data_IF_031317668760
#
_entry.id   IF_031317668760
#
_cell.length_a   1.000
_cell.length_b   1.000
_cell.length_c   1.000
_cell.angle_alpha   90.00
_cell.angle_beta   90.00
_cell.angle_gamma   90.00
#
_symmetry.space_group_name_H-M   'P 1'
#
loop_
_entity.id
_entity.type
_entity.pdbx_description
1 polymer ?
#
# COMPACT_ATOMS: atom_id res chain seq x y z
N UNK A 1 -9.79 -0.46 -4.05
CA UNK A 1 -8.50 0.41 -5.05
C UNK A 1 -7.59 -0.89 -5.20
N UNK A 2 -6.96 -1.30 -6.24
CA UNK A 2 -6.10 -2.18 -6.52
C UNK A 2 -4.59 -1.28 -6.73
N UNK A 3 -3.27 -1.24 -6.06
CA UNK A 3 -1.78 -0.79 -6.39
C UNK A 3 -1.00 -1.89 -6.12
N UNK A 4 0.30 -1.57 -6.70
CA UNK A 4 1.59 -2.60 -7.03
C UNK A 4 2.33 -1.14 -6.44
N UNK A 5 3.50 -1.54 -5.18
CA UNK A 5 4.37 -1.02 -4.81
C UNK A 5 6.01 -2.18 -4.83
N UNK A 6 7.16 -1.13 -5.73
CA UNK A 6 7.81 -2.08 -6.00
C UNK A 6 9.24 -1.87 -4.90
N UNK A 7 10.34 -2.24 -5.07
CA UNK A 7 11.21 -1.87 -4.08
C UNK A 7 12.93 -1.85 -5.03
N UNK A 8 13.73 -1.32 -4.63
CA UNK A 8 14.57 -1.73 -5.35
C UNK A 8 15.15 -2.86 -4.67
N UNK A 9 15.62 -3.79 -5.90
CA UNK A 9 16.87 -4.60 -5.41
C UNK A 9 18.15 -4.30 -4.36
N UNK A 10 18.72 -3.30 -5.05
CA UNK A 10 19.74 -2.34 -4.12
C UNK A 10 19.18 -2.05 -2.88
N UNK A 11 17.69 -1.99 -2.24
CA UNK A 11 17.14 -1.47 -1.13
C UNK A 11 17.83 -2.77 0.23
N UNK A 12 17.97 -3.98 -0.23
CA UNK A 12 18.83 -5.04 0.46
C UNK A 12 17.16 -5.35 1.88
N UNK A 13 16.26 -5.45 1.39
CA UNK A 13 15.48 -5.69 2.43
C UNK A 13 14.59 -7.03 2.18
N UNK A 14 14.04 -7.33 3.46
CA UNK A 14 13.44 -9.16 3.58
C UNK A 14 12.09 -9.07 2.79
N UNK A 15 11.61 -9.76 2.83
CA UNK A 15 9.90 -9.37 2.40
C UNK A 15 9.02 -8.97 3.68
N UNK A 16 9.23 -9.51 4.91
CA UNK A 16 8.77 -9.16 6.02
C UNK A 16 9.00 -7.91 6.41
N UNK A 17 9.80 -6.76 6.03
CA UNK A 17 9.92 -5.56 6.16
C UNK A 17 9.49 -4.82 4.74
N UNK A 18 9.36 -5.45 3.63
CA UNK A 18 8.47 -4.70 2.73
C UNK A 18 6.78 -5.03 2.52
N UNK A 19 6.72 -6.05 3.62
CA UNK A 19 5.37 -6.12 4.07
C UNK A 19 4.52 -4.87 4.70
N UNK A 20 5.75 -4.74 5.90
CA UNK A 20 5.08 -4.10 7.11
C UNK A 20 5.44 -1.96 6.37
N UNK A 21 6.25 -2.12 5.82
CA UNK A 21 6.35 -1.20 4.96
C UNK A 21 5.11 -0.26 4.31
N UNK A 22 4.61 -1.79 3.61
CA UNK A 22 3.52 -1.88 2.77
C UNK A 22 2.39 -1.06 3.61
N UNK A 23 2.20 -1.83 4.56
CA UNK A 23 1.29 -1.96 5.64
C UNK A 23 1.04 -0.30 6.33
N UNK A 24 2.38 -0.19 6.88
CA UNK A 24 2.72 1.53 7.53
C UNK A 24 2.09 2.06 6.72
N UNK A 25 2.56 2.34 5.10
CA UNK A 25 1.83 3.44 4.38
C UNK A 25 0.75 3.51 3.85
N UNK A 26 -0.13 2.17 3.87
CA UNK A 26 -1.41 1.98 3.85
C UNK A 26 -2.07 2.54 5.53
N UNK A 27 -1.96 2.11 6.50
CA UNK A 27 -1.90 2.92 7.51
C UNK A 27 -2.48 4.17 7.36
N UNK A 28 -1.16 5.14 7.04
CA UNK A 28 -0.99 6.51 7.09
C UNK A 28 -1.65 6.81 6.01
N UNK A 29 -1.87 6.16 5.06
CA UNK A 29 -2.77 6.79 3.95
C UNK A 29 -4.12 7.10 4.04
N UNK A 30 -4.89 5.69 4.58
CA UNK A 30 -5.77 5.56 5.00
C UNK A 30 -6.54 6.43 6.20
N UNK A 31 -5.76 6.29 7.17
CA UNK A 31 -6.10 6.42 8.19
C UNK A 31 -6.54 5.70 9.52
N UNK A 32 -6.11 4.22 8.83
CA UNK A 32 -7.04 3.09 9.30
C UNK A 32 -8.17 3.33 9.27
N UNK A 33 -8.90 4.04 8.39
CA UNK A 33 -10.54 4.30 8.12
C UNK A 33 -10.88 2.72 7.09
N UNK A 34 -9.98 2.76 6.04
CA UNK A 34 -10.56 1.62 4.85
C UNK A 34 -9.52 0.44 5.03
N UNK A 35 -10.49 -0.85 4.89
CA UNK A 35 -9.47 -2.19 5.47
C UNK A 35 -8.67 -2.10 3.89
N UNK A 36 -7.74 -3.10 4.47
CA UNK A 36 -6.69 -3.15 3.17
C UNK A 36 -6.00 -4.46 3.39
N UNK A 37 -5.45 -5.30 2.37
CA UNK A 37 -4.56 -6.39 2.47
C UNK A 37 -3.33 -6.33 1.80
N UNK A 38 -1.84 -6.36 2.62
CA UNK A 38 -0.69 -6.20 1.60
C UNK A 38 -0.33 -7.63 1.45
N UNK A 39 -0.19 -7.98 0.12
CA UNK A 39 0.48 -9.55 -0.24
C UNK A 39 1.87 -9.35 -0.52
N UNK A 40 2.44 -9.99 -0.22
CA UNK A 40 3.97 -9.80 -0.54
C UNK A 40 4.32 -11.04 -1.53
N UNK A 41 4.96 -10.49 -2.80
CA UNK A 41 5.21 -11.71 -3.73
C UNK A 41 7.16 -12.05 -3.62
N UNK A 42 7.67 -12.97 -4.43
CA UNK A 42 8.99 -13.33 -3.50
C UNK A 42 9.24 -14.07 -4.68
N UNK A 43 8.16 -14.62 -5.37
CA UNK A 43 8.24 -15.58 -6.53
C UNK A 43 8.95 -15.38 -7.94
N UNK A 44 9.55 -14.14 -7.71
CA UNK A 44 9.93 -13.22 -9.00
C UNK A 44 11.62 -12.99 -8.46
N UNK A 45 11.92 -12.23 -9.72
CA UNK A 45 13.23 -11.70 -9.66
C UNK A 45 13.41 -10.81 -8.50
N UNK A 46 12.18 -9.88 -8.89
CA UNK A 46 11.74 -8.61 -7.60
C UNK A 46 10.73 -8.81 -6.21
N UNK A 47 11.39 -8.62 -5.31
CA UNK A 47 9.91 -8.53 -4.22
C UNK A 47 9.32 -6.80 -4.47
N UNK A 48 7.50 -7.68 -4.07
CA UNK A 48 6.99 -6.50 -4.55
C UNK A 48 6.17 -6.53 -3.68
N UNK A 49 5.04 -5.47 -3.62
CA UNK A 49 3.54 -5.60 -2.50
C UNK A 49 2.60 -5.72 -3.60
N UNK A 50 1.44 -6.37 -3.48
CA UNK A 50 0.13 -6.34 -4.18
C UNK A 50 -0.56 -5.35 -2.68
N UNK A 51 -1.28 -4.58 -3.10
CA UNK A 51 -2.19 -4.17 -2.01
C UNK A 51 -3.69 -3.68 -2.88
N UNK A 52 -4.87 -4.13 -1.83
CA UNK A 52 -5.63 -4.52 -2.47
C UNK A 52 -6.82 -3.46 -1.26
N UNK A 53 -7.30 -2.47 -1.68
CA UNK A 53 -7.91 -1.32 -0.82
C UNK A 53 -9.21 -1.75 -0.64
N UNK A 54 -10.12 -1.84 -0.01
CA UNK A 54 -11.38 -1.67 0.36
C UNK A 54 -12.07 -0.46 0.13
N UNK A 55 -12.85 -0.18 -0.56
CA UNK A 55 -13.00 1.44 -1.13
C UNK A 55 -14.44 1.99 -0.32
N UNK A 56 -14.55 0.69 0.97
CA UNK A 56 -15.36 1.58 1.80
C UNK A 56 -15.29 1.65 3.11
N UNK A 57 -15.59 2.98 3.91
CA UNK A 57 -14.91 3.31 5.27
C UNK A 57 -15.41 2.26 5.81
N UNK A 58 -15.10 1.78 7.22
CA UNK A 58 -15.27 0.86 8.28
C UNK A 58 -16.47 1.64 9.04
N UNK A 59 -16.23 2.50 9.48
CA UNK A 59 -17.18 3.67 10.40
C UNK A 59 -18.06 4.40 9.34
N UNK A 60 -18.16 4.32 8.22
CA UNK A 60 -19.23 4.98 7.60
C UNK A 60 -19.17 4.27 5.84
N UNK A 61 -20.66 4.68 5.50
CA UNK A 61 -20.87 4.47 4.05
C UNK A 61 -20.11 5.38 2.98
N UNK A 62 -19.11 6.11 3.79
CA UNK A 62 -18.12 7.22 2.44
C UNK A 62 -17.55 6.66 1.80
N UNK A 63 -17.24 6.43 0.41
CA UNK A 63 -16.43 5.60 -0.50
C UNK A 63 -15.09 6.26 -0.58
N UNK A 64 -13.95 5.92 -0.59
CA UNK A 64 -12.38 6.53 -0.93
C UNK A 64 -12.41 6.51 -2.68
N UNK A 65 -11.76 8.55 -2.35
CA UNK A 65 -12.54 8.88 -3.67
C UNK A 65 -10.46 9.07 -3.79
N UNK A 66 -10.31 8.08 -5.10
CA UNK A 66 -8.96 7.84 -5.31
C UNK A 66 -8.95 8.96 -6.47
N UNK A 67 -8.53 9.68 -6.13
CA UNK A 67 -7.88 11.24 -6.83
C UNK A 67 -6.47 11.24 -7.27
N UNK A 68 -5.75 12.46 -7.93
CA UNK A 68 -4.54 13.04 -8.27
C UNK A 68 -3.86 13.52 -6.97
N UNK A 69 -4.81 14.01 -5.99
CA UNK A 69 -3.89 14.39 -4.40
C UNK A 69 -3.80 13.44 -3.99
N UNK A 70 -4.64 12.63 -3.84
CA UNK A 70 -4.62 10.90 -3.09
C UNK A 70 -3.33 10.29 -3.82
N UNK A 71 -3.53 9.92 -5.20
CA UNK A 71 -1.87 9.26 -5.52
C UNK A 71 -0.75 9.88 -5.35
N UNK A 72 -0.94 11.19 -5.16
CA UNK A 72 0.48 12.41 -5.05
C UNK A 72 0.96 12.39 -3.72
N UNK A 73 0.00 11.90 -2.62
CA UNK A 73 0.19 11.77 -1.52
C UNK A 73 0.84 10.41 -1.18
N UNK A 74 0.10 9.36 -1.81
CA UNK A 74 0.67 8.13 -1.97
C UNK A 74 2.15 7.70 -2.31
N UNK A 75 2.51 8.29 -3.37
CA UNK A 75 4.09 8.56 -3.95
C UNK A 75 4.72 9.62 -3.18
N UNK A 76 4.89 10.31 -2.53
CA UNK A 76 5.20 11.52 -1.64
C UNK A 76 5.63 10.40 0.03
N UNK A 77 4.96 9.34 0.56
CA UNK A 77 4.90 8.85 1.52
C UNK A 77 5.50 7.49 1.07
N UNK A 78 5.90 6.96 0.29
CA UNK A 78 6.31 5.75 -0.13
C UNK A 78 7.73 6.10 -0.76
N UNK A 79 8.12 7.30 -1.31
CA UNK A 79 9.46 7.36 -2.05
C UNK A 79 10.47 8.32 -0.74
#
# INVERSE_FOLDING_TARGET
>A
HYLIQSFSPEDNLTPEEINRIGYEIMMELTGGRFKFIVATHTDKDHVHNHILINAIDRNSDKKLIWNYALERNLRMISD
#
